data_IF_751233762095
#
_entry.id   IF_751233762095
#
_cell.length_a   1.000
_cell.length_b   1.000
_cell.length_c   1.000
_cell.angle_alpha   90.00
_cell.angle_beta   90.00
_cell.angle_gamma   90.00
#
_symmetry.space_group_name_H-M   'P 1'
#
loop_
_entity.id
_entity.type
_entity.pdbx_description
1 polymer ?
#
# COMPACT_ATOMS: atom_id res chain seq x y z
N UNK A 1 -6.41 -9.94 15.93
CA UNK A 1 -6.04 -11.15 14.54
C UNK A 1 -6.83 -12.81 15.20
N UNK A 2 -7.35 -13.89 14.86
CA UNK A 2 -7.94 -14.44 15.37
C UNK A 2 -6.67 -15.91 15.06
N UNK A 3 -6.41 -16.75 16.17
CA UNK A 3 -5.99 -18.00 15.74
C UNK A 3 -5.91 -18.68 14.70
N UNK A 4 -7.57 -18.76 14.18
CA UNK A 4 -7.81 -19.11 12.69
C UNK A 4 -7.16 -18.74 11.72
N UNK A 5 -7.52 -17.00 11.83
CA UNK A 5 -7.10 -16.17 10.89
C UNK A 5 -5.57 -16.42 10.84
N UNK A 6 -4.69 -16.47 11.42
CA UNK A 6 -3.44 -16.59 11.04
C UNK A 6 -3.09 -17.82 10.61
N UNK A 7 -3.62 -19.15 11.01
CA UNK A 7 -3.45 -20.59 10.20
C UNK A 7 -3.83 -20.26 9.16
N UNK A 8 -5.12 -19.61 8.42
CA UNK A 8 -5.38 -19.85 7.12
C UNK A 8 -4.60 -18.81 6.28
N UNK A 9 -3.81 -17.97 6.84
CA UNK A 9 -3.06 -17.03 5.77
C UNK A 9 -1.57 -17.76 5.80
N UNK A 10 -1.20 -18.12 6.84
CA UNK A 10 0.27 -19.42 6.73
C UNK A 10 -0.07 -20.24 5.67
N UNK A 11 -0.88 -21.03 5.85
CA UNK A 11 -1.77 -22.38 4.67
C UNK A 11 -1.27 -21.85 2.98
N UNK A 12 -1.43 -20.43 3.18
CA UNK A 12 -1.81 -20.09 1.87
C UNK A 12 -0.22 -19.33 1.44
N UNK A 13 0.43 -18.89 2.12
CA UNK A 13 1.87 -18.02 2.32
C UNK A 13 2.82 -19.48 1.34
N UNK A 14 2.50 -20.34 2.18
CA UNK A 14 3.13 -21.70 1.80
C UNK A 14 2.64 -22.45 0.37
N UNK A 15 1.56 -21.80 -0.14
CA UNK A 15 1.22 -22.18 -1.64
C UNK A 15 1.47 -21.16 -2.43
N UNK A 16 2.44 -20.00 -1.92
CA UNK A 16 2.63 -19.03 -3.35
C UNK A 16 3.93 -19.69 -3.89
N UNK A 17 3.81 -19.59 -5.36
CA UNK A 17 4.93 -19.99 -6.60
C UNK A 17 5.40 -19.04 -6.80
N UNK A 18 6.11 -18.33 -7.44
CA UNK A 18 6.85 -17.70 -8.52
C UNK A 18 6.31 -17.78 -9.25
N UNK A 19 5.26 -16.98 -10.11
CA UNK A 19 5.13 -16.56 -11.26
C UNK A 19 5.86 -16.09 -12.05
N UNK A 20 6.30 -16.14 -13.38
CA UNK A 20 6.99 -15.61 -13.81
C UNK A 20 6.86 -13.44 -14.52
N UNK A 21 6.33 -13.27 -13.56
CA UNK A 21 5.13 -12.28 -14.24
C UNK A 21 5.05 -11.31 -12.65
N UNK A 22 5.11 -9.64 -13.55
CA UNK A 22 5.17 -8.62 -12.00
C UNK A 22 3.92 -7.89 -12.61
N UNK A 23 2.69 -8.04 -12.12
CA UNK A 23 1.77 -7.22 -12.39
C UNK A 23 1.11 -6.13 -10.96
N UNK A 24 1.71 -5.26 -11.27
CA UNK A 24 1.95 -3.91 -9.81
C UNK A 24 0.06 -3.82 -9.74
N UNK A 25 -0.02 -3.52 -11.18
CA UNK A 25 -1.29 -2.88 -10.99
C UNK A 25 -2.55 -3.34 -10.34
N UNK A 26 -2.81 -4.98 -10.90
CA UNK A 26 -3.98 -5.61 -10.49
C UNK A 26 -3.71 -5.67 -9.26
N UNK A 27 -2.61 -6.50 -8.10
CA UNK A 27 -2.31 -6.18 -6.95
C UNK A 27 -2.73 -4.99 -6.63
N UNK A 28 -2.77 -3.71 -6.39
CA UNK A 28 -3.49 -2.37 -6.08
C UNK A 28 -4.58 -2.23 -6.14
N UNK A 29 -5.12 -2.41 -7.44
CA UNK A 29 -6.42 -1.98 -7.44
C UNK A 29 -7.32 -2.73 -6.75
N UNK A 30 -6.74 -4.58 -6.82
CA UNK A 30 -7.37 -5.01 -5.74
C UNK A 30 -7.04 -5.52 -4.45
N UNK A 31 -6.21 -4.44 -3.69
CA UNK A 31 -5.99 -4.34 -2.51
C UNK A 31 -6.77 -3.58 -2.05
N UNK A 32 -6.94 -1.98 -2.94
CA UNK A 32 -8.05 -0.76 -2.39
C UNK A 32 -8.90 -1.52 -3.01
N UNK A 33 -9.80 -2.18 -3.60
CA UNK A 33 -11.04 -2.36 -3.85
C UNK A 33 -11.04 -3.07 -2.67
N UNK A 34 -10.26 -4.07 -1.60
CA UNK A 34 -10.76 -5.34 -0.44
C UNK A 34 -10.53 -3.87 0.89
N UNK A 35 -10.02 -3.07 0.92
CA UNK A 35 -9.75 -2.04 1.79
C UNK A 35 -10.73 -1.18 1.66
N UNK A 36 -11.23 -0.82 0.35
CA UNK A 36 -12.78 0.20 0.27
C UNK A 36 -13.69 -0.64 0.65
N UNK A 37 -14.28 -1.80 0.46
CA UNK A 37 -15.43 -2.61 0.88
C UNK A 37 -15.47 -2.87 2.36
N UNK A 38 -14.09 -3.00 2.88
CA UNK A 38 -13.86 -3.21 4.49
C UNK A 38 -13.44 -1.69 5.55
N UNK A 39 -13.95 -0.94 4.83
CA UNK A 39 -13.87 0.00 5.50
C UNK A 39 -14.87 0.58 6.24
N UNK A 40 -14.69 0.85 7.78
CA UNK A 40 -15.56 1.15 8.48
C UNK A 40 -15.40 3.03 9.31
N UNK A 41 -14.31 3.89 8.38
CA UNK A 41 -14.39 4.66 8.25
C UNK A 41 -13.62 5.01 9.77
N UNK A 42 -13.31 4.45 11.01
CA UNK A 42 -12.93 4.51 12.26
C UNK A 42 -11.18 3.39 12.10
N UNK A 43 -11.00 2.43 11.38
CA UNK A 43 -9.90 2.04 11.24
C UNK A 43 -9.28 2.91 10.01
N UNK A 44 -7.89 2.53 10.54
CA UNK A 44 -6.71 3.14 9.22
C UNK A 44 -5.99 2.28 8.50
N UNK A 45 -6.41 2.43 7.21
CA UNK A 45 -6.03 0.90 6.31
C UNK A 45 -4.78 1.72 5.81
N UNK A 46 -3.89 0.46 4.97
CA UNK A 46 -2.29 0.41 4.52
C UNK A 46 -2.19 -0.35 3.94
N UNK A 47 -1.67 -0.09 2.94
CA UNK A 47 -1.21 -1.37 2.23
C UNK A 47 0.10 -1.69 1.60
N UNK A 48 0.64 -2.12 1.78
CA UNK A 48 2.07 -2.76 1.52
C UNK A 48 2.84 -3.22 0.46
N UNK A 49 3.33 -2.36 -0.52
CA UNK A 49 3.52 -3.20 -1.89
C UNK A 49 5.07 -3.50 -2.06
N UNK A 50 4.77 -4.68 -2.08
CA UNK A 50 6.07 -5.53 -1.76
C UNK A 50 6.67 -5.59 -3.32
N UNK A 51 7.64 -5.73 -4.08
CA UNK A 51 8.20 -5.47 -5.12
C UNK A 51 9.36 -5.74 -5.50
N UNK A 52 10.32 -7.07 -6.18
CA UNK A 52 11.66 -7.41 -6.61
C UNK A 52 11.82 -7.37 -8.27
N UNK A 53 11.32 -6.72 -8.78
CA UNK A 53 11.05 -6.66 -10.07
C UNK A 53 10.30 -5.14 -11.34
N UNK A 54 10.68 -5.23 -12.10
CA UNK A 54 9.65 -4.07 -13.08
C UNK A 54 8.96 -4.84 -13.57
N UNK A 55 7.19 -4.04 -13.28
CA UNK A 55 6.42 -4.38 -13.97
C UNK A 55 6.25 -4.52 -15.41
N UNK A 56 6.07 -5.69 -15.34
CA UNK A 56 6.04 -6.15 -16.84
C UNK A 56 4.56 -6.07 -17.43
N UNK A 57 3.42 -6.25 -16.66
CA UNK A 57 1.79 -6.28 -17.34
C UNK A 57 1.17 -4.71 -16.53
N UNK A 58 1.34 -4.28 -17.62
CA UNK A 58 0.81 -2.65 -17.36
C UNK A 58 -0.54 -2.50 -17.80
N UNK A 59 -1.44 -2.02 -17.17
CA UNK A 59 -2.72 -1.19 -18.03
C UNK A 59 -2.45 -0.10 -19.02
N UNK A 60 -3.18 -0.08 -20.36
CA UNK A 60 -3.29 0.83 -21.09
C UNK A 60 -2.81 2.16 -21.22
N UNK A 61 -2.92 3.15 -19.91
CA UNK A 61 -2.98 4.05 -19.56
C UNK A 61 -1.57 4.45 -18.62
N UNK A 62 -0.88 3.57 -18.44
CA UNK A 62 -0.07 3.14 -17.19
C UNK A 62 -0.34 2.77 -15.66
N UNK A 63 0.19 2.38 -14.79
CA UNK A 63 -0.21 2.20 -13.34
C UNK A 63 -0.23 3.65 -12.71
N UNK A 64 0.53 4.41 -12.74
CA UNK A 64 0.40 6.19 -12.20
C UNK A 64 -0.66 6.73 -12.84
N UNK A 65 -1.33 7.10 -14.39
CA UNK A 65 -2.46 7.88 -14.71
C UNK A 65 -3.58 7.04 -13.58
N UNK A 66 -3.71 5.40 -13.73
CA UNK A 66 -4.88 4.92 -13.46
C UNK A 66 -5.04 5.00 -11.33
N UNK A 67 -4.30 5.23 -10.76
CA UNK A 67 -4.19 5.38 -9.31
C UNK A 67 -4.53 6.71 -9.40
N UNK A 68 -4.45 7.51 -10.37
CA UNK A 68 -4.56 9.09 -9.85
C UNK A 68 -5.98 9.04 -9.92
N UNK A 69 -6.63 8.62 -11.16
CA UNK A 69 -8.08 8.96 -11.52
C UNK A 69 -8.61 7.41 -10.40
N UNK A 70 -8.08 6.25 -10.05
CA UNK A 70 -9.11 6.37 -8.81
C UNK A 70 -8.86 7.19 -7.23
N UNK A 71 -7.60 7.79 -7.28
CA UNK A 71 -7.97 8.90 -6.44
C UNK A 71 -8.90 10.15 -6.62
N UNK A 72 -9.25 10.48 -7.64
CA UNK A 72 -10.23 11.63 -8.02
C UNK A 72 -11.42 10.88 -7.82
N UNK A 73 -11.69 9.97 -8.01
CA UNK A 73 -12.96 8.92 -8.26
C UNK A 73 -12.98 9.00 -6.60
N UNK A 74 -12.16 8.90 -5.76
CA UNK A 74 -12.59 8.34 -3.80
C UNK A 74 -12.94 9.82 -3.55
N UNK A 75 -12.95 11.28 -4.43
CA UNK A 75 -13.37 12.11 -3.56
C UNK A 75 -11.65 13.04 -3.28
N UNK A 76 -10.47 12.63 -4.24
CA UNK A 76 -9.37 13.58 -4.00
C UNK A 76 -8.38 12.55 -2.69
N UNK A 77 -8.73 11.80 -2.25
CA UNK A 77 -8.25 10.60 -1.19
C UNK A 77 -8.19 9.25 -1.20
N UNK A 78 -7.19 8.04 -1.00
CA UNK A 78 -7.75 7.04 -1.68
C UNK A 78 -7.99 6.62 0.00
N UNK A 79 -8.80 5.25 0.16
CA UNK A 79 -9.31 4.59 1.32
C UNK A 79 -8.25 4.70 2.21
N UNK A 80 -7.21 4.00 1.82
CA UNK A 80 -5.93 3.45 2.35
C UNK A 80 -4.58 4.27 1.98
N UNK A 81 -3.44 4.17 2.95
CA UNK A 81 -2.51 4.75 2.25
C UNK A 81 -1.45 3.42 2.03
N UNK A 82 -0.43 3.92 0.80
CA UNK A 82 0.28 2.81 -0.31
C UNK A 82 1.68 2.73 0.04
N UNK A 83 2.12 2.03 1.07
CA UNK A 83 3.31 2.08 0.98
C UNK A 83 4.32 1.17 0.15
N UNK A 84 5.41 1.16 -0.27
CA UNK A 84 6.18 0.50 -1.52
C UNK A 84 7.37 -0.09 -1.15
N UNK A 85 7.93 -1.03 -1.00
CA UNK A 85 9.41 -1.70 -0.89
C UNK A 85 9.71 -2.53 -2.09
N UNK A 86 10.99 -1.86 -2.37
CA UNK A 86 11.76 -2.05 -3.72
C UNK A 86 13.08 -2.94 -3.08
N UNK A 87 13.16 -4.21 -3.74
CA UNK A 87 14.26 -5.19 -3.23
C UNK A 87 14.98 -5.63 -4.15
N UNK A 88 16.33 -5.37 -4.01
CA UNK A 88 16.83 -5.76 -5.14
C UNK A 88 17.70 -4.37 -6.06
N UNK A 89 17.88 -4.28 -7.27
CA UNK A 89 18.73 -3.41 -7.84
C UNK A 89 17.70 -3.13 -9.38
N UNK A 90 17.02 -4.76 -9.77
CA UNK A 90 16.21 -4.98 -11.01
C UNK A 90 14.90 -4.44 -11.20
N UNK A 91 14.50 -3.05 -10.53
CA UNK A 91 13.44 -1.96 -10.24
C UNK A 91 13.43 -1.15 -10.35
N UNK A 92 11.83 -0.44 -10.85
CA UNK A 92 11.85 0.36 -11.29
C UNK A 92 11.53 1.52 -10.38
N UNK A 93 12.47 2.19 -8.94
CA UNK A 93 12.12 3.10 -8.03
C UNK A 93 11.85 4.31 -8.35
N UNK A 94 11.64 4.93 -9.87
CA UNK A 94 10.73 6.02 -9.49
C UNK A 94 9.28 6.02 -9.57
N UNK A 95 8.66 5.34 -10.40
CA UNK A 95 7.62 4.34 -10.23
C UNK A 95 7.00 4.36 -9.23
N UNK A 96 7.89 3.13 -8.01
CA UNK A 96 7.52 2.92 -7.03
C UNK A 96 7.21 4.33 -6.24
N UNK A 97 8.70 5.23 -5.98
CA UNK A 97 8.17 5.90 -5.35
C UNK A 97 7.08 7.09 -5.70
N UNK A 98 6.70 7.40 -7.12
CA UNK A 98 5.70 8.17 -7.47
C UNK A 98 4.08 7.67 -6.93
N UNK A 99 4.06 5.85 -6.74
CA UNK A 99 2.81 5.27 -6.27
C UNK A 99 3.05 5.71 -4.65
N UNK A 100 3.93 5.04 -4.15
CA UNK A 100 3.82 5.80 -2.50
C UNK A 100 3.33 7.73 -2.22
N UNK A 101 3.99 8.09 -3.43
CA UNK A 101 3.51 9.64 -2.83
C UNK A 101 2.07 10.26 -3.58
N UNK A 102 1.11 9.63 -4.53
CA UNK A 102 0.00 9.89 -4.80
C UNK A 102 -0.24 8.62 -3.71
N UNK A 103 -0.05 7.75 -2.97
CA UNK A 103 -0.50 6.93 -2.05
C UNK A 103 -0.70 7.48 -0.34
N UNK A 104 -0.06 8.67 -0.64
CA UNK A 104 0.54 9.46 0.70
C UNK A 104 1.15 8.87 1.80
N UNK A 105 1.74 7.78 1.76
CA UNK A 105 2.77 7.25 1.99
C UNK A 105 3.98 7.29 1.74
N UNK A 106 4.77 6.07 2.29
CA UNK A 106 6.45 5.93 2.08
C UNK A 106 7.02 5.23 1.24
N UNK A 107 8.21 5.39 0.39
CA UNK A 107 8.94 4.00 -0.58
C UNK A 107 9.97 4.11 0.25
N UNK A 108 10.22 2.28 0.49
CA UNK A 108 11.96 2.38 1.11
C UNK A 108 12.37 1.15 -0.25
N UNK A 109 13.79 1.20 -0.11
CA UNK A 109 14.50 0.45 -1.05
C UNK A 109 15.55 -0.61 -0.07
N UNK A 110 15.76 -1.59 -0.51
CA UNK A 110 16.26 -2.75 0.78
C UNK A 110 17.28 -3.23 -0.77
N UNK A 111 18.25 -3.25 -0.08
CA UNK A 111 19.68 -3.37 -0.94
C UNK A 111 19.65 -4.71 -0.95
N UNK A 112 19.65 -5.57 0.21
CA UNK A 112 19.89 -6.59 0.67
C UNK A 112 19.29 -7.44 1.61
N UNK A 113 18.93 -8.62 2.14
CA UNK A 113 18.15 -8.99 3.18
C UNK A 113 18.96 -8.68 4.32
N UNK A 114 19.76 -8.16 4.34
CA UNK A 114 20.10 -7.78 6.48
C UNK A 114 19.82 -6.73 6.27
N UNK A 115 19.18 -5.91 5.21
CA UNK A 115 18.63 -4.08 5.70
C UNK A 115 16.80 -4.59 6.12
N UNK A 116 16.32 -5.63 5.57
CA UNK A 116 15.17 -5.93 5.56
C UNK A 116 14.31 -5.69 7.16
N UNK A 117 14.82 -6.57 7.68
CA UNK A 117 14.41 -6.12 8.99
C UNK A 117 14.17 -4.84 9.79
N UNK A 118 15.23 -3.87 9.58
CA UNK A 118 15.53 -2.74 9.73
C UNK A 118 14.15 -2.07 9.22
N UNK A 119 14.09 -1.95 7.87
CA UNK A 119 12.85 -1.33 7.02
C UNK A 119 11.69 -1.14 7.85
N UNK A 120 11.32 -2.49 7.79
CA UNK A 120 10.02 -3.26 7.93
C UNK A 120 9.71 -2.32 9.55
N UNK A 121 10.73 -2.96 10.22
CA UNK A 121 10.87 -2.35 11.83
C UNK A 121 10.01 -0.59 11.82
N UNK A 122 10.84 0.00 11.05
CA UNK A 122 10.54 1.00 10.77
C UNK A 122 9.33 1.85 9.95
N UNK A 123 8.99 1.32 9.19
CA UNK A 123 7.67 1.50 8.59
C UNK A 123 6.67 1.42 8.93
N UNK A 124 6.56 -0.07 10.15
CA UNK A 124 5.20 -0.33 10.77
C UNK A 124 5.74 0.58 12.19
N UNK A 125 6.38 1.18 12.55
CA UNK A 125 6.88 2.23 13.44
C UNK A 125 6.02 3.51 13.16
N UNK A 126 6.40 3.85 11.87
CA UNK A 126 6.00 4.83 11.43
C UNK A 126 4.09 5.14 11.25
N UNK A 127 3.84 3.42 10.77
CA UNK A 127 2.14 3.44 10.87
C UNK A 127 1.75 3.35 11.90
N UNK A 128 2.29 2.75 13.08
CA UNK A 128 1.51 2.69 14.73
C UNK A 128 1.71 4.04 15.04
N UNK A 129 2.80 5.15 15.00
CA UNK A 129 3.04 6.63 15.16
C UNK A 129 1.71 7.37 14.02
N UNK A 130 1.46 7.13 13.23
CA UNK A 130 0.57 7.44 12.64
C UNK A 130 -0.92 7.22 13.05
N UNK A 131 -1.24 6.07 13.60
CA UNK A 131 -2.72 5.94 14.17
C UNK A 131 -2.72 6.63 15.45
N UNK A 132 -1.66 6.92 16.58
CA UNK A 132 -2.21 7.80 17.42
C UNK A 132 -2.01 9.06 16.79
N UNK A 133 -1.47 10.04 15.66
CA UNK A 133 -1.15 10.97 15.71
C UNK A 133 -2.53 11.25 14.59
N UNK A 134 -3.43 10.64 14.33
CA UNK A 134 -4.65 10.86 13.39
C UNK A 134 -5.92 11.80 14.62
N UNK A 135 -6.15 13.41 14.54
CA UNK A 135 -6.61 13.46 14.77
C UNK A 135 -8.23 13.29 14.11
N UNK A 136 -9.39 12.76 14.97
CA UNK A 136 -10.60 12.79 14.20
C UNK A 136 -10.88 14.24 13.69
N UNK A 137 -10.83 14.47 12.53
CA UNK A 137 -11.31 15.68 12.14
C UNK A 137 -12.42 15.80 11.77
N UNK A 138 -13.04 15.44 12.77
CA UNK A 138 -14.17 16.08 13.58
C UNK A 138 -14.60 17.35 12.54
N UNK A 139 -15.72 17.73 11.86
CA UNK A 139 -16.05 18.69 10.85
C UNK A 139 -15.87 19.68 11.85
N UNK A 140 -15.47 20.68 12.04
CA UNK A 140 -16.16 21.66 13.17
C UNK A 140 -16.87 22.89 11.98
N UNK A 141 -17.90 22.25 11.50
CA UNK A 141 -19.25 23.03 10.97
C UNK A 141 -19.05 24.53 11.39
N UNK A 142 -17.90 25.47 11.96
CA UNK A 142 -18.65 26.68 12.34
C UNK A 142 -19.50 27.33 11.78
N UNK A 143 -21.01 27.53 12.04
CA UNK A 143 -21.88 28.73 11.81
C UNK A 143 -22.11 29.35 12.04
N UNK A 144 -21.29 30.07 11.51
CA UNK A 144 -21.39 31.77 11.72
C UNK A 144 -22.97 32.35 11.72
N UNK A 145 -23.09 32.98 12.30
CA UNK A 145 -24.59 33.83 12.28
C UNK A 145 -24.07 34.94 12.37
#
# INVERSE_FOLDING_TARGET
MTKEGQQRAELRLHQLLPDGMTNIWAGLEAGIQLLAAASDGMRLQHLLLLTDGIPNINPPRGIVPMLKRLKEKSGGRLPCSVNTFGFGYELDSELLHELARLGSASYAFIPDAGFVGTVFVNAVTNLLVTMGANPVQGSQTCSSR
#
